data_IF_610903273007
#
_entry.id   IF_610903273007
#
_cell.length_a   1.000
_cell.length_b   1.000
_cell.length_c   1.000
_cell.angle_alpha   90.00
_cell.angle_beta   90.00
_cell.angle_gamma   90.00
#
_symmetry.space_group_name_H-M   'P 1'
#
loop_
_entity.id
_entity.type
_entity.pdbx_description
1 polymer ?
#
# COMPACT_ATOMS: atom_id res chain seq x y z
N UNK A 1 22.03 -7.25 3.85
CA UNK A 1 20.92 -8.43 3.27
C UNK A 1 19.55 -7.96 3.92
N UNK A 2 18.45 -7.75 2.22
CA UNK A 2 17.20 -7.30 2.86
C UNK A 2 16.16 -8.71 3.38
N UNK A 3 15.07 -8.39 4.09
CA UNK A 3 14.64 -9.62 4.76
C UNK A 3 13.41 -9.86 3.51
N UNK A 4 12.69 -8.85 2.99
CA UNK A 4 11.81 -8.75 1.77
C UNK A 4 12.71 -9.42 0.21
N UNK A 5 11.62 -9.97 -0.15
CA UNK A 5 12.43 -10.29 -1.96
C UNK A 5 11.25 -9.71 -2.21
N UNK A 6 11.00 -9.78 -3.99
CA UNK A 6 10.47 -9.30 -4.55
C UNK A 6 8.38 -9.62 -5.01
N UNK A 7 8.66 -10.97 -4.15
CA UNK A 7 7.01 -11.47 -3.78
C UNK A 7 6.55 -11.33 -2.14
N UNK A 8 7.28 -10.62 -1.61
CA UNK A 8 6.72 -10.31 -0.31
C UNK A 8 6.54 -9.10 -0.76
N UNK A 9 7.24 -7.64 -1.37
CA UNK A 9 6.07 -6.80 -1.45
C UNK A 9 4.96 -6.97 -2.73
N UNK A 10 4.81 -7.77 -3.55
CA UNK A 10 3.99 -7.36 -4.38
C UNK A 10 2.96 -8.24 -3.21
N UNK A 11 3.04 -8.85 -2.41
CA UNK A 11 1.95 -9.52 -1.72
C UNK A 11 1.43 -8.67 -0.70
N UNK A 12 2.45 -7.60 0.10
CA UNK A 12 1.94 -6.49 1.07
C UNK A 12 1.42 -6.18 -0.04
N UNK A 13 1.39 -5.23 -1.41
CA UNK A 13 1.14 -4.45 -2.05
C UNK A 13 -0.72 -4.78 -1.98
N UNK A 14 -1.09 -6.14 -2.42
CA UNK A 14 -1.86 -6.63 -2.85
C UNK A 14 -2.97 -6.64 -1.69
N UNK A 15 -2.40 -6.91 -0.50
CA UNK A 15 -3.13 -6.79 0.61
C UNK A 15 -3.52 -5.60 1.01
N UNK A 16 -2.72 -4.72 0.99
CA UNK A 16 -3.02 -3.43 1.06
C UNK A 16 -4.02 -2.63 0.65
N UNK A 17 -3.98 -2.83 -1.24
CA UNK A 17 -5.13 -2.68 -2.52
C UNK A 17 -6.46 -3.56 -1.72
N UNK A 18 -6.37 -4.64 -1.61
CA UNK A 18 -7.56 -5.31 -1.36
C UNK A 18 -8.28 -4.83 0.33
N UNK A 19 -7.81 -4.23 0.85
CA UNK A 19 -7.84 -3.88 2.48
C UNK A 19 -8.33 -2.57 1.95
N UNK A 20 -8.04 -1.67 1.10
CA UNK A 20 -8.68 -0.48 0.70
C UNK A 20 -10.00 -0.96 -0.18
N UNK A 21 -10.03 -1.67 -0.89
CA UNK A 21 -11.29 -1.56 -1.95
C UNK A 21 -12.19 -2.09 -0.84
N UNK A 22 -12.20 -3.18 0.08
CA UNK A 22 -13.40 -3.36 1.02
C UNK A 22 -13.74 -2.54 1.77
N UNK A 23 -12.81 -1.46 2.29
CA UNK A 23 -13.13 -0.40 3.02
C UNK A 23 -13.84 0.63 2.33
N UNK A 24 -13.47 1.33 1.11
CA UNK A 24 -14.13 2.07 0.43
C UNK A 24 -15.64 1.52 0.09
N UNK A 25 -15.59 0.40 0.21
CA UNK A 25 -17.38 -0.25 -0.65
C UNK A 25 -18.16 -0.48 0.50
N UNK A 26 -17.69 -0.53 1.67
CA UNK A 26 -18.43 -0.90 2.57
C UNK A 26 -18.42 0.57 3.32
N UNK A 27 -17.88 1.46 3.45
CA UNK A 27 -17.59 2.64 4.04
C UNK A 27 -19.06 4.00 3.46
N UNK A 28 -19.36 4.54 4.37
CA UNK A 28 -20.10 5.46 4.13
C UNK A 28 -19.09 6.51 3.09
N UNK A 29 -20.41 7.46 2.17
CA UNK A 29 -19.58 8.82 1.04
C UNK A 29 -18.93 9.51 1.93
N UNK A 30 -19.24 9.53 3.35
CA UNK A 30 -18.79 10.93 4.04
C UNK A 30 -17.27 10.18 4.72
N UNK A 31 -17.13 9.08 4.92
CA UNK A 31 -15.73 8.09 5.47
C UNK A 31 -14.48 8.04 4.48
N UNK A 32 -15.18 8.00 3.10
CA UNK A 32 -14.66 8.02 2.46
C UNK A 32 -13.16 8.36 2.30
N UNK A 33 -12.85 9.83 2.33
CA UNK A 33 -11.98 10.40 2.45
C UNK A 33 -11.04 10.63 3.34
N UNK A 34 -11.81 10.04 4.67
CA UNK A 34 -10.89 9.63 5.86
C UNK A 34 -10.26 8.12 5.98
N UNK A 35 -10.77 7.09 5.02
CA UNK A 35 -10.56 5.59 5.06
C UNK A 35 -9.54 6.48 3.35
N UNK A 36 -9.27 7.00 2.58
CA UNK A 36 -8.23 6.97 1.68
C UNK A 36 -6.72 7.76 2.48
N UNK A 37 -7.25 8.48 3.43
CA UNK A 37 -5.76 9.46 3.91
C UNK A 37 -5.33 8.57 5.30
N UNK A 38 -6.17 7.72 5.91
CA UNK A 38 -5.61 6.25 6.58
C UNK A 38 -4.65 5.37 5.84
N UNK A 39 -5.35 5.05 4.55
CA UNK A 39 -4.33 4.22 3.77
C UNK A 39 -3.32 4.87 3.24
N UNK A 40 -3.01 6.04 2.67
CA UNK A 40 -2.05 6.25 2.20
C UNK A 40 -1.11 6.80 3.44
N UNK A 41 -1.51 6.89 5.03
CA UNK A 41 -0.48 7.46 5.68
C UNK A 41 0.13 5.72 6.12
N UNK A 42 -0.59 4.67 5.93
CA UNK A 42 -0.20 3.35 6.43
C UNK A 42 0.95 3.06 5.10
N UNK A 43 0.51 3.15 3.51
CA UNK A 43 1.55 2.99 2.60
C UNK A 43 2.76 3.99 2.99
N UNK A 44 2.46 5.05 3.33
CA UNK A 44 3.65 5.64 3.39
C UNK A 44 5.00 5.26 4.14
N UNK A 45 4.15 4.87 5.68
CA UNK A 45 5.30 4.06 6.45
C UNK A 45 5.44 2.57 5.74
N UNK A 46 4.60 2.00 5.76
CA UNK A 46 5.31 0.79 4.77
C UNK A 46 6.74 1.32 3.97
N UNK A 47 6.17 1.97 2.85
CA UNK A 47 7.19 2.11 2.06
C UNK A 47 9.10 2.53 3.09
N UNK A 48 8.63 3.44 3.64
CA UNK A 48 9.71 4.20 4.70
C UNK A 48 10.13 2.42 5.33
N UNK A 49 9.59 1.83 5.49
CA UNK A 49 10.21 0.36 6.43
C UNK A 49 11.07 -0.46 5.71
N UNK A 50 10.28 -0.54 4.09
CA UNK A 50 10.81 -1.42 2.98
C UNK A 50 11.98 -0.87 1.94
N UNK A 51 12.31 0.19 1.85
CA UNK A 51 13.52 1.30 1.48
C UNK A 51 14.32 0.81 2.78
N UNK A 52 14.30 1.43 4.20
CA UNK A 52 15.39 0.85 5.04
C UNK A 52 15.72 -0.33 5.27
N UNK A 53 14.75 -1.53 4.84
CA UNK A 53 15.13 -3.06 4.28
C UNK A 53 15.85 -3.50 3.19
N UNK A 54 15.72 -2.36 2.11
CA UNK A 54 16.30 -3.02 1.39
C UNK A 54 16.45 -1.39 -0.08
N UNK A 55 17.81 -0.75 0.23
CA UNK A 55 18.04 0.70 -0.30
C UNK A 55 17.35 0.29 -2.31
N UNK A 56 17.55 -0.85 -2.26
CA UNK A 56 17.32 -0.98 -3.98
C UNK A 56 15.65 -0.90 -3.92
N UNK A 57 14.73 -0.80 -3.07
CA UNK A 57 13.30 -1.30 -3.57
C UNK A 57 12.57 0.10 -4.03
N UNK A 58 12.09 -0.30 -5.10
CA UNK A 58 11.27 0.65 -5.79
C UNK A 58 9.96 1.23 -5.53
N UNK A 59 9.80 2.35 -4.35
CA UNK A 59 8.78 3.03 -3.88
C UNK A 59 7.50 2.88 -4.71
N UNK A 60 7.90 4.17 -5.80
CA UNK A 60 7.25 4.19 -7.02
C UNK A 60 6.21 3.17 -8.03
N UNK A 61 6.88 2.03 -7.83
CA UNK A 61 6.50 0.61 -8.17
C UNK A 61 5.38 -0.46 -7.20
N UNK A 62 5.62 -0.24 -5.62
CA UNK A 62 4.59 -0.14 -4.92
C UNK A 62 3.53 0.61 -5.09
N UNK A 63 3.80 2.16 -4.83
CA UNK A 63 2.86 2.66 -5.10
C UNK A 63 1.62 3.08 -5.67
N UNK A 64 2.07 2.09 -6.89
CA UNK A 64 1.32 1.92 -7.85
C UNK A 64 0.65 0.59 -7.81
N UNK A 65 1.20 -0.40 -6.98
CA UNK A 65 0.42 -1.69 -7.12
C UNK A 65 -0.73 -2.00 -5.92
N UNK A 66 -0.34 -0.51 -4.82
CA UNK A 66 -1.45 0.05 -4.36
C UNK A 66 -2.51 0.66 -4.73
N UNK A 67 -2.37 1.33 -5.42
CA UNK A 67 -3.10 2.29 -6.00
C UNK A 67 -4.94 1.81 -6.62
N UNK A 68 -5.91 2.56 -5.85
CA UNK A 68 -7.11 1.66 -5.79
C UNK A 68 -7.46 2.01 -7.39
N UNK A 69 -7.13 2.79 -8.42
CA UNK A 69 -6.83 3.72 -9.50
C UNK A 69 -6.18 2.91 -10.46
N UNK A 70 -5.12 1.69 -9.69
CA UNK A 70 -4.35 1.61 -11.02
C UNK A 70 -4.69 0.36 -11.72
N UNK A 71 -4.76 -0.26 -12.97
CA UNK A 71 -5.08 -0.81 -13.90
C UNK A 71 -3.88 -2.18 -13.62
#
# INVERSE_FOLDING_TARGET
MAKFAKQHYTAIAQTLKSTGLALVTTASPEAIPVVMHVLQVVQSRLTDMLIRDNPSFDPERFKNAVDLNSR
#
